data_IF_163005146688
#
_entry.id   IF_163005146688
#
_cell.length_a   1.000
_cell.length_b   1.000
_cell.length_c   1.000
_cell.angle_alpha   90.00
_cell.angle_beta   90.00
_cell.angle_gamma   90.00
#
_symmetry.space_group_name_H-M   'P 1'
#
loop_
_entity.id
_entity.type
_entity.pdbx_description
1 polymer ?
#
# COMPACT_ATOMS: atom_id res chain seq x y z
N UNK A 1 34.89 -16.70 -55.23
CA UNK A 1 35.54 -17.84 -55.19
C UNK A 1 35.03 -18.47 -53.92
N UNK A 2 34.70 -19.76 -53.99
CA UNK A 2 33.86 -21.05 -54.53
C UNK A 2 33.05 -21.29 -53.27
N UNK A 3 32.11 -21.89 -53.79
CA UNK A 3 31.32 -22.63 -54.03
C UNK A 3 31.78 -23.80 -53.47
N UNK A 4 30.30 -24.76 -52.66
CA UNK A 4 29.23 -25.64 -52.84
C UNK A 4 29.63 -26.90 -51.33
N UNK A 5 28.20 -26.86 -51.25
CA UNK A 5 28.31 -27.97 -50.68
C UNK A 5 26.99 -28.78 -50.31
N UNK A 6 25.78 -28.67 -50.92
CA UNK A 6 24.40 -29.84 -50.51
C UNK A 6 25.24 -30.97 -50.08
N UNK A 7 24.42 -31.67 -48.81
CA UNK A 7 23.41 -33.04 -49.12
C UNK A 7 22.20 -33.24 -48.15
N UNK A 8 21.24 -33.32 -48.82
CA UNK A 8 19.92 -34.52 -48.31
C UNK A 8 20.25 -35.57 -48.06
N UNK A 9 19.75 -36.07 -47.61
CA UNK A 9 19.58 -37.70 -47.20
C UNK A 9 17.91 -38.23 -46.65
N UNK A 10 17.67 -38.61 -47.36
CA UNK A 10 16.11 -39.30 -47.24
C UNK A 10 16.35 -41.00 -46.62
N UNK A 11 15.06 -40.90 -45.92
CA UNK A 11 14.71 -42.13 -45.87
C UNK A 11 14.46 -42.88 -44.32
N UNK A 12 13.25 -43.53 -44.71
CA UNK A 12 11.78 -44.37 -45.22
C UNK A 12 11.44 -45.15 -43.73
N UNK A 13 10.12 -45.29 -44.29
CA UNK A 13 8.82 -45.69 -43.49
C UNK A 13 9.32 -46.91 -42.85
N UNK A 14 8.66 -47.22 -42.22
CA UNK A 14 8.15 -48.54 -41.59
C UNK A 14 6.73 -48.56 -40.54
N UNK A 15 5.99 -48.68 -41.18
CA UNK A 15 4.80 -49.23 -40.45
C UNK A 15 4.32 -50.44 -39.95
N UNK A 16 4.03 -50.45 -38.42
CA UNK A 16 4.14 -51.63 -38.06
C UNK A 16 2.16 -51.56 -37.27
N UNK A 17 1.65 -52.05 -38.07
CA UNK A 17 0.22 -52.52 -37.42
C UNK A 17 0.36 -53.98 -36.52
N UNK A 18 -0.16 -53.52 -35.19
CA UNK A 18 -0.28 -54.67 -34.31
C UNK A 18 -1.58 -54.95 -33.72
N UNK A 19 -2.65 -55.29 -34.11
CA UNK A 19 -4.00 -55.82 -33.68
C UNK A 19 -4.00 -56.89 -32.28
N UNK A 20 -4.49 -56.51 -31.29
CA UNK A 20 -5.11 -57.05 -30.20
C UNK A 20 -6.47 -57.26 -29.86
N UNK A 21 -6.93 -58.40 -29.62
CA UNK A 21 -8.12 -58.59 -29.04
C UNK A 21 -8.77 -58.04 -28.47
N UNK A 22 -10.24 -57.58 -27.96
CA UNK A 22 -10.78 -57.17 -26.88
C UNK A 22 -11.27 -59.16 -26.12
N UNK A 23 -10.80 -58.70 -24.35
CA UNK A 23 -11.59 -59.77 -23.78
C UNK A 23 -12.23 -58.97 -22.60
N UNK A 24 -14.01 -58.55 -22.98
CA UNK A 24 -14.63 -58.59 -21.95
C UNK A 24 -13.97 -59.23 -20.46
N UNK A 25 -14.09 -58.79 -19.71
CA UNK A 25 -14.24 -59.08 -18.17
C UNK A 25 -15.33 -57.87 -17.05
N UNK A 26 -16.55 -58.80 -17.16
CA UNK A 26 -17.04 -57.78 -16.04
C UNK A 26 -16.67 -58.07 -14.78
N UNK A 27 -16.01 -57.05 -14.29
CA UNK A 27 -16.02 -57.24 -12.67
C UNK A 27 -16.07 -55.49 -11.90
N UNK A 28 -17.19 -55.59 -11.01
CA UNK A 28 -17.66 -54.37 -10.39
C UNK A 28 -16.89 -53.95 -9.07
N UNK A 29 -15.86 -53.64 -9.30
CA UNK A 29 -15.02 -52.70 -8.44
C UNK A 29 -15.53 -51.35 -7.78
N UNK A 30 -16.02 -50.97 -7.07
CA UNK A 30 -16.11 -50.30 -6.63
C UNK A 30 -15.28 -48.80 -6.18
N UNK A 31 -14.55 -48.72 -7.36
CA UNK A 31 -13.11 -47.41 -7.07
C UNK A 31 -13.72 -45.89 -6.83
N UNK A 32 -13.92 -45.74 -5.61
CA UNK A 32 -13.63 -44.80 -4.67
C UNK A 32 -13.13 -43.89 -5.85
N UNK A 33 -13.28 -42.80 -6.06
CA UNK A 33 -12.38 -41.82 -6.84
C UNK A 33 -12.15 -40.91 -5.66
N UNK A 34 -10.96 -40.46 -4.95
CA UNK A 34 -10.41 -39.68 -4.38
C UNK A 34 -10.35 -38.40 -4.78
N UNK A 35 -10.58 -37.60 -5.28
CA UNK A 35 -10.62 -36.25 -5.90
C UNK A 35 -9.83 -35.76 -5.02
N UNK A 36 -8.63 -35.56 -5.58
CA UNK A 36 -7.75 -35.04 -4.44
C UNK A 36 -8.50 -33.38 -4.89
N UNK A 37 -8.31 -32.78 -3.71
CA UNK A 37 -8.86 -30.86 -4.04
C UNK A 37 -7.86 -30.42 -4.97
N UNK A 38 -8.26 -30.36 -5.88
CA UNK A 38 -7.95 -29.43 -6.97
C UNK A 38 -8.18 -27.82 -6.05
N UNK A 39 -6.76 -27.46 -5.74
CA UNK A 39 -6.52 -25.90 -5.42
C UNK A 39 -6.95 -24.99 -6.44
N UNK A 40 -7.66 -25.17 -7.03
CA UNK A 40 -8.27 -23.93 -7.96
C UNK A 40 -8.52 -22.67 -6.90
N UNK A 41 -7.38 -21.95 -7.36
CA UNK A 41 -7.70 -20.34 -6.54
C UNK A 41 -8.88 -19.62 -6.86
N UNK A 42 -9.68 -20.05 -5.95
CA UNK A 42 -11.35 -19.24 -5.83
C UNK A 42 -11.18 -17.80 -6.21
N UNK A 43 -11.84 -17.60 -7.38
CA UNK A 43 -11.97 -16.24 -7.99
C UNK A 43 -12.62 -15.48 -6.64
N UNK A 44 -12.38 -14.40 -6.70
CA UNK A 44 -13.23 -12.69 -5.76
C UNK A 44 -14.41 -12.76 -6.55
N UNK A 45 -15.79 -13.18 -5.59
CA UNK A 45 -17.21 -12.75 -6.64
C UNK A 45 -17.31 -11.98 -5.93
N UNK A 46 -18.65 -11.39 -6.72
CA UNK A 46 -19.89 -10.20 -5.84
C UNK A 46 -20.51 -11.11 -4.75
N UNK A 47 -20.26 -10.48 -3.50
CA UNK A 47 -21.11 -10.90 -2.07
C UNK A 47 -22.57 -10.26 -2.18
N UNK A 48 -23.20 -10.60 -2.38
CA UNK A 48 -24.58 -9.95 -2.61
C UNK A 48 -25.41 -9.19 -1.33
N UNK A 49 -24.95 -9.93 -0.01
CA UNK A 49 -25.19 -9.21 1.20
C UNK A 49 -24.29 -7.84 1.48
N UNK A 50 -22.93 -7.68 0.94
CA UNK A 50 -22.57 -6.97 1.06
C UNK A 50 -22.24 -6.08 0.12
N UNK A 51 -22.65 -6.25 -1.08
CA UNK A 51 -23.21 -5.68 -2.28
C UNK A 51 -24.02 -4.78 -1.91
N UNK A 52 -25.18 -5.28 -1.24
CA UNK A 52 -26.99 -4.28 -0.83
C UNK A 52 -26.25 -3.18 -0.26
N UNK A 53 -25.12 -3.38 1.13
CA UNK A 53 -24.85 -2.03 1.71
C UNK A 53 -24.40 -0.83 0.95
N UNK A 54 -24.12 -1.29 -0.37
CA UNK A 54 -23.43 0.09 -0.78
C UNK A 54 -24.25 0.88 -1.44
N UNK A 55 -24.78 1.97 -1.06
CA UNK A 55 -25.66 3.31 -1.50
C UNK A 55 -25.53 2.84 -3.00
N UNK A 56 -27.18 3.18 -3.62
CA UNK A 56 -27.97 2.45 -4.85
C UNK A 56 -27.39 3.91 -5.87
N UNK A 57 -27.36 5.26 -5.51
CA UNK A 57 -26.69 6.09 -6.05
C UNK A 57 -25.59 6.31 -6.67
N UNK A 58 -24.56 5.64 -5.40
CA UNK A 58 -22.98 5.43 -5.91
C UNK A 58 -23.38 4.48 -6.64
N UNK A 59 -23.84 3.22 -6.89
CA UNK A 59 -23.77 1.98 -7.83
C UNK A 59 -24.39 2.78 -9.36
N UNK A 60 -25.27 3.08 -9.39
CA UNK A 60 -25.57 3.79 -10.81
C UNK A 60 -24.95 4.41 -11.49
N UNK A 61 -23.91 5.12 -10.59
CA UNK A 61 -23.16 6.15 -11.67
C UNK A 61 -21.67 6.12 -12.78
N UNK A 62 -21.71 4.45 -12.68
CA UNK A 62 -20.68 4.00 -13.75
C UNK A 62 -19.31 3.23 -12.72
N UNK A 63 -18.57 3.40 -13.27
CA UNK A 63 -16.98 3.13 -12.84
C UNK A 63 -16.86 4.07 -11.28
N UNK A 64 -17.03 2.99 -9.97
CA UNK A 64 -16.79 4.32 -8.92
C UNK A 64 -15.24 5.05 -8.82
N UNK A 65 -15.13 6.43 -8.58
CA UNK A 65 -13.65 6.95 -8.96
C UNK A 65 -13.24 7.13 -7.86
N UNK A 66 -12.07 5.73 -7.51
CA UNK A 66 -11.01 6.19 -6.64
C UNK A 66 -9.89 6.85 -6.33
N UNK A 67 -9.61 7.56 -5.62
CA UNK A 67 -8.10 8.44 -5.41
C UNK A 67 -7.21 7.94 -4.76
N UNK A 68 -6.25 7.83 -5.20
CA UNK A 68 -4.99 7.33 -4.63
C UNK A 68 -3.49 8.15 -5.07
N UNK A 69 -2.54 8.33 -4.50
CA UNK A 69 -1.22 8.85 -4.96
C UNK A 69 -0.52 7.87 -5.49
N UNK A 70 -0.42 7.48 -6.59
CA UNK A 70 0.95 6.55 -7.13
C UNK A 70 1.89 6.97 -7.22
N UNK A 71 2.28 7.47 -6.30
CA UNK A 71 3.89 7.84 -6.05
C UNK A 71 4.86 7.11 -4.96
N UNK A 72 4.20 6.20 -4.64
CA UNK A 72 4.65 5.60 -3.01
C UNK A 72 4.77 3.92 -3.05
N UNK A 73 5.76 3.78 -4.24
CA UNK A 73 6.11 2.02 -4.32
C UNK A 73 6.65 1.51 -2.94
N UNK A 74 6.12 -0.06 -2.67
CA UNK A 74 5.06 -0.55 -3.58
C UNK A 74 3.79 -0.45 -3.48
N UNK A 75 3.22 0.19 -2.00
CA UNK A 75 2.10 0.54 -1.96
C UNK A 75 0.89 0.68 -2.85
N UNK A 76 1.02 1.76 -3.92
CA UNK A 76 1.20 2.45 -4.60
C UNK A 76 1.36 3.17 -5.66
N UNK A 77 1.75 2.99 -6.99
CA UNK A 77 2.60 3.70 -8.19
C UNK A 77 2.06 3.68 -9.35
N UNK A 78 2.66 4.80 -10.43
CA UNK A 78 2.25 4.23 -11.54
C UNK A 78 3.70 3.49 -12.44
N UNK A 79 2.67 2.17 -12.98
CA UNK A 79 4.22 1.04 -13.43
C UNK A 79 4.48 1.75 -15.14
N UNK A 80 5.35 2.02 -15.16
CA UNK A 80 6.18 2.83 -16.02
C UNK A 80 6.08 2.34 -17.46
N UNK A 81 6.18 1.04 -17.38
CA UNK A 81 5.83 0.21 -18.61
C UNK A 81 4.10 0.61 -19.58
N UNK A 82 3.52 0.46 -18.65
CA UNK A 82 2.33 0.37 -18.91
C UNK A 82 1.11 1.68 -18.72
N UNK A 83 1.48 2.58 -17.95
CA UNK A 83 0.97 3.93 -17.39
C UNK A 83 0.11 3.72 -16.28
N UNK A 84 -0.41 2.65 -15.68
CA UNK A 84 -1.63 2.04 -14.95
C UNK A 84 -1.23 2.30 -13.32
N UNK A 85 -2.17 2.85 -12.64
CA UNK A 85 -1.97 2.88 -10.96
C UNK A 85 -1.64 1.02 -10.59
N UNK A 86 -0.62 0.59 -9.89
CA UNK A 86 -0.58 -0.73 -9.30
C UNK A 86 0.00 -0.53 -8.15
N UNK A 87 0.12 -1.41 -7.37
CA UNK A 87 0.71 -2.10 -5.72
C UNK A 87 -0.15 -2.79 -4.91
N UNK A 88 0.13 -3.19 -3.83
CA UNK A 88 -0.64 -3.67 -3.36
C UNK A 88 -1.92 -3.14 -2.57
N UNK A 89 -1.89 -1.65 -2.48
CA UNK A 89 -3.00 -1.18 -2.11
C UNK A 89 -4.24 -0.84 -2.94
N UNK A 90 -3.09 -1.11 -4.33
CA UNK A 90 -4.78 -1.10 -5.47
C UNK A 90 -5.11 -2.29 -5.50
N UNK A 91 -4.07 -3.46 -5.20
CA UNK A 91 -4.74 -4.37 -5.98
C UNK A 91 -6.05 -4.71 -4.55
N UNK A 92 -5.66 -4.62 -3.18
CA UNK A 92 -7.20 -4.25 -2.06
C UNK A 92 -8.19 -3.94 -3.00
N UNK A 93 -8.21 -2.67 -3.28
CA UNK A 93 -9.08 -1.51 -3.35
C UNK A 93 -10.27 -2.33 -4.96
N UNK A 94 -9.28 -2.71 -5.52
CA UNK A 94 -9.96 -3.43 -6.55
C UNK A 94 -10.65 -5.07 -6.43
N UNK A 95 -10.02 -5.68 -5.18
CA UNK A 95 -10.83 -6.64 -4.44
C UNK A 95 -11.95 -5.94 -3.96
N UNK A 96 -11.72 -4.90 -2.99
CA UNK A 96 -13.45 -4.77 -2.62
C UNK A 96 -14.09 -4.40 -3.72
N UNK A 97 -13.69 -3.77 -4.39
CA UNK A 97 -14.86 -3.29 -5.68
C UNK A 97 -15.27 -4.46 -6.43
N UNK A 98 -14.74 -5.55 -6.61
CA UNK A 98 -15.14 -7.27 -6.82
C UNK A 98 -16.09 -8.14 -6.12
N UNK A 99 -16.21 -7.47 -4.74
CA UNK A 99 -16.58 -8.17 -3.26
C UNK A 99 -17.92 -7.11 -3.75
N UNK A 100 -18.30 -6.20 -3.88
CA UNK A 100 -19.22 -4.92 -3.95
C UNK A 100 -20.06 -5.15 -5.53
N UNK A 101 -19.26 -6.19 -6.46
CA UNK A 101 -19.84 -5.98 -7.67
C UNK A 101 -19.73 -4.80 -8.68
N UNK A 102 -18.74 -3.89 -8.38
CA UNK A 102 -18.76 -3.04 -9.42
C UNK A 102 -17.35 -2.83 -9.94
N UNK A 103 -17.67 -1.42 -10.77
CA UNK A 103 -16.00 -1.51 -11.55
C UNK A 103 -15.74 -0.46 -10.99
N UNK A 104 -14.80 0.14 -10.56
CA UNK A 104 -13.66 1.05 -10.05
C UNK A 104 -12.72 1.54 -10.82
N UNK A 105 -12.31 2.74 -10.71
CA UNK A 105 -11.08 3.47 -11.68
C UNK A 105 -10.87 4.09 -10.81
N UNK A 106 -8.75 3.95 -10.60
CA UNK A 106 -8.44 4.66 -9.77
C UNK A 106 -7.85 5.44 -10.49
N UNK A 107 -7.76 6.66 -9.67
CA UNK A 107 -7.17 8.25 -10.44
C UNK A 107 -5.79 8.59 -9.26
N UNK A 108 -4.61 8.89 -10.15
CA UNK A 108 -3.32 8.99 -9.29
C UNK A 108 -3.75 11.05 -9.23
N UNK A 109 -3.35 11.28 -7.86
CA UNK A 109 -4.29 12.41 -7.37
C UNK A 109 -2.85 12.77 -6.16
N UNK A 110 -2.17 13.84 -6.22
CA UNK A 110 -1.35 14.43 -5.34
C UNK A 110 -1.82 14.03 -3.71
N UNK A 111 -1.12 13.36 -2.81
CA UNK A 111 -1.58 12.91 -1.35
C UNK A 111 -2.59 14.17 -0.66
N UNK A 112 -1.97 15.56 -1.22
CA UNK A 112 -2.73 16.84 -0.10
C UNK A 112 -3.76 17.27 -0.48
N UNK A 113 -4.23 16.69 -1.94
CA UNK A 113 -5.20 16.98 -2.29
C UNK A 113 -6.23 15.92 -2.37
N UNK A 114 -6.27 14.72 -1.84
CA UNK A 114 -7.05 13.52 -1.87
C UNK A 114 -8.45 14.07 -0.78
N UNK A 115 -8.15 14.44 0.14
CA UNK A 115 -8.60 14.67 1.36
C UNK A 115 -9.81 15.90 0.66
N UNK A 116 -9.30 16.93 0.36
CA UNK A 116 -10.03 18.07 -0.31
C UNK A 116 -11.11 17.17 -1.35
N UNK A 117 -10.91 16.73 -1.85
CA UNK A 117 -11.47 16.22 -3.29
C UNK A 117 -12.41 15.26 -2.94
N UNK A 118 -12.12 14.71 -2.07
CA UNK A 118 -13.49 13.77 -1.10
C UNK A 118 -14.73 13.86 -0.57
N UNK A 119 -14.20 15.65 -0.02
CA UNK A 119 -15.34 16.02 0.96
C UNK A 119 -15.80 17.21 -0.36
N UNK A 120 -15.51 17.52 -1.59
CA UNK A 120 -16.71 18.43 -3.03
C UNK A 120 -17.78 17.87 -2.67
N UNK A 121 -18.98 19.08 -2.98
CA UNK A 121 -20.12 18.30 -3.59
C UNK A 121 -20.79 18.67 -4.90
N UNK A 122 -20.89 17.77 -5.64
CA UNK A 122 -20.63 16.25 -5.29
C UNK A 122 -19.22 15.92 -5.42
N UNK A 123 -18.94 15.23 -4.21
CA UNK A 123 -17.70 14.11 -3.85
C UNK A 123 -17.05 14.02 -5.65
N UNK A 124 -16.03 14.29 -5.70
CA UNK A 124 -15.26 13.77 -7.20
C UNK A 124 -14.47 12.76 -7.09
N UNK A 125 -14.36 12.00 -5.26
CA UNK A 125 -13.90 10.64 -5.55
C UNK A 125 -14.31 9.95 -4.42
N UNK A 126 -15.23 8.92 -4.44
CA UNK A 126 -15.73 8.20 -3.28
C UNK A 126 -15.19 7.30 -2.22
N UNK A 127 -13.73 7.29 -2.69
CA UNK A 127 -13.35 6.88 -1.43
C UNK A 127 -11.20 6.90 -1.83
N UNK A 128 -10.67 6.84 -0.82
CA UNK A 128 -9.48 6.74 -1.16
C UNK A 128 -8.46 5.47 -0.61
N UNK A 129 -7.85 5.09 -1.55
CA UNK A 129 -6.72 4.23 -0.75
C UNK A 129 -5.43 4.43 -1.39
N UNK A 130 -5.08 5.11 -0.47
CA UNK A 130 -3.77 5.48 -0.72
C UNK A 130 -2.58 5.90 0.82
N UNK A 131 -2.94 4.84 1.69
CA UNK A 131 -1.51 4.44 3.07
C UNK A 131 -2.29 5.71 3.71
N UNK A 132 -3.51 6.08 3.87
CA UNK A 132 -3.70 6.87 5.24
C UNK A 132 -3.60 6.31 6.58
N UNK A 133 -3.05 6.80 7.45
CA UNK A 133 -2.91 6.95 8.54
C UNK A 133 -4.32 7.58 9.19
N UNK A 134 -5.15 7.18 9.95
CA UNK A 134 -6.12 7.90 10.70
C UNK A 134 -5.62 8.83 11.51
N UNK A 135 -5.22 9.98 11.93
CA UNK A 135 -5.57 11.37 12.83
C UNK A 135 -6.47 11.98 13.21
N UNK A 136 -6.55 12.28 14.13
CA UNK A 136 -7.79 12.82 14.66
C UNK A 136 -7.92 14.33 13.79
N UNK A 137 -6.75 14.83 13.56
CA UNK A 137 -6.91 16.70 12.64
C UNK A 137 -7.96 15.72 11.34
N UNK A 138 -7.11 14.71 10.60
CA UNK A 138 -7.83 14.36 9.55
C UNK A 138 -9.67 13.96 9.69
N UNK A 139 -10.13 13.43 10.96
CA UNK A 139 -10.97 12.59 11.39
C UNK A 139 -11.94 13.79 11.39
N UNK A 140 -11.42 14.96 12.16
CA UNK A 140 -12.34 16.19 12.16
C UNK A 140 -12.75 16.90 10.95
N UNK A 141 -11.87 16.62 9.95
CA UNK A 141 -12.35 17.41 8.67
C UNK A 141 -13.42 16.75 8.08
N UNK A 142 -13.85 15.71 9.21
CA UNK A 142 -15.48 14.83 8.03
C UNK A 142 -14.94 13.61 7.56
N UNK A 143 -14.02 13.42 7.34
CA UNK A 143 -13.11 11.79 7.10
C UNK A 143 -13.44 10.22 8.09
N UNK A 144 -14.00 9.73 7.32
CA UNK A 144 -13.53 8.34 8.27
C UNK A 144 -12.68 7.50 7.66
N UNK A 145 -12.04 6.62 8.67
CA UNK A 145 -11.28 5.86 7.68
C UNK A 145 -11.50 4.34 8.17
N UNK A 146 -11.60 3.26 7.59
CA UNK A 146 -11.42 2.02 7.55
C UNK A 146 -10.05 1.01 7.67
N UNK A 147 -9.79 0.60 8.61
CA UNK A 147 -8.62 0.14 8.82
C UNK A 147 -8.78 -1.39 8.16
N UNK A 148 -7.52 -1.38 6.92
CA UNK A 148 -7.16 -2.41 6.25
C UNK A 148 -6.05 -3.27 6.35
N UNK A 149 -4.47 -2.24 7.08
CA UNK A 149 -2.84 -2.78 7.62
C UNK A 149 -2.89 -1.89 8.22
N UNK A 150 -1.81 -2.39 8.75
CA UNK A 150 -0.50 -1.96 10.05
C UNK A 150 0.32 -1.48 9.51
N UNK A 151 1.16 -0.27 9.56
CA UNK A 151 2.59 0.11 9.19
C UNK A 151 2.94 0.99 9.73
N UNK A 152 4.55 0.71 10.04
CA UNK A 152 5.27 1.61 11.15
C UNK A 152 6.32 3.05 10.03
N UNK A 153 6.63 3.78 10.57
CA UNK A 153 7.38 4.74 10.27
C UNK A 153 8.98 3.97 9.81
N UNK A 154 10.03 4.67 8.75
CA UNK A 154 11.27 3.99 9.04
C UNK A 154 12.27 5.07 8.18
N UNK A 155 13.40 5.55 8.49
CA UNK A 155 13.88 6.72 8.03
C UNK A 155 15.32 6.05 7.20
N UNK A 156 15.71 6.35 5.59
CA UNK A 156 16.32 6.00 4.68
C UNK A 156 17.75 7.32 5.05
N UNK A 157 18.67 6.57 5.02
CA UNK A 157 20.10 7.27 5.18
C UNK A 157 20.53 6.90 3.70
N UNK A 158 21.87 7.65 3.26
CA UNK A 158 23.04 7.28 2.46
C UNK A 158 24.27 6.49 3.45
N UNK A 159 24.55 5.08 2.43
CA UNK A 159 25.66 4.17 2.98
C UNK A 159 27.16 5.43 3.21
N UNK A 160 27.41 5.21 4.30
CA UNK A 160 28.47 5.69 3.99
C UNK A 160 28.51 7.60 4.66
N UNK A 161 27.06 8.11 4.82
CA UNK A 161 27.01 9.17 4.90
C UNK A 161 26.54 9.64 6.72
N UNK A 162 25.74 10.89 7.17
CA UNK A 162 25.40 10.81 8.84
C UNK A 162 23.91 9.85 8.95
N UNK A 163 24.37 9.38 10.15
CA UNK A 163 23.51 8.09 10.80
C UNK A 163 22.65 8.70 11.16
N UNK A 164 21.09 7.64 11.47
CA UNK A 164 20.36 7.74 12.11
C UNK A 164 19.65 7.02 12.87
N UNK A 165 19.89 7.00 14.26
CA UNK A 165 19.54 5.88 15.24
C UNK A 165 18.23 6.42 16.08
N UNK A 166 17.52 7.26 15.82
CA UNK A 166 17.01 8.27 17.14
C UNK A 166 16.47 10.22 16.51
N UNK A 167 15.14 10.13 17.25
CA UNK A 167 15.04 11.67 16.07
C UNK A 167 15.73 12.83 16.48
N UNK A 168 16.58 12.55 17.37
CA UNK A 168 17.71 13.73 17.30
C UNK A 168 18.48 13.95 16.45
N UNK A 169 18.78 12.59 15.92
CA UNK A 169 19.94 13.00 15.14
C UNK A 169 19.70 13.72 13.36
N UNK A 170 18.23 13.44 13.66
CA UNK A 170 17.56 14.62 12.50
C UNK A 170 18.03 16.29 12.47
N UNK A 171 18.48 16.86 13.50
CA UNK A 171 18.76 17.88 14.16
C UNK A 171 20.02 18.55 12.99
N UNK A 172 19.77 19.74 12.72
CA UNK A 172 21.46 20.32 12.19
C UNK A 172 21.17 19.78 10.80
N UNK A 173 20.63 18.73 9.89
CA UNK A 173 20.43 18.14 8.60
C UNK A 173 18.95 18.26 7.92
N UNK A 174 19.05 17.87 6.85
CA UNK A 174 17.87 17.82 5.78
C UNK A 174 16.69 16.66 5.73
N UNK A 175 15.95 16.62 6.10
CA UNK A 175 14.71 15.75 5.84
C UNK A 175 13.86 15.57 4.85
N UNK A 176 14.14 14.91 3.50
CA UNK A 176 12.88 15.06 2.42
C UNK A 176 11.93 14.13 3.29
N UNK A 177 10.79 14.82 2.98
CA UNK A 177 9.08 14.30 3.45
C UNK A 177 8.24 14.57 2.36
N UNK A 178 7.02 13.61 2.13
CA UNK A 178 5.97 14.30 1.31
C UNK A 178 5.21 14.95 2.28
N UNK A 179 4.97 15.90 1.67
CA UNK A 179 3.64 17.04 1.75
C UNK A 179 2.69 16.11 2.34
N UNK A 180 1.73 16.49 3.60
CA UNK A 180 0.68 16.21 3.98
C UNK A 180 0.46 14.83 5.02
N UNK A 181 1.61 14.20 4.73
CA UNK A 181 1.90 12.91 5.58
C UNK A 181 2.14 12.73 6.94
N UNK A 182 2.14 11.90 7.84
CA UNK A 182 2.23 11.86 9.36
C UNK A 182 3.84 12.09 9.32
N UNK A 183 4.51 11.77 8.86
CA UNK A 183 6.35 11.82 9.18
C UNK A 183 6.63 13.34 8.87
N UNK A 184 6.00 13.70 7.48
CA UNK A 184 6.03 15.57 7.68
C UNK A 184 5.78 16.07 9.12
N UNK A 185 4.23 15.73 9.51
CA UNK A 185 4.00 16.32 10.79
C UNK A 185 4.79 16.37 11.89
N UNK A 186 5.20 15.22 12.02
CA UNK A 186 6.27 14.68 13.13
C UNK A 186 7.47 15.17 13.17
N UNK A 187 8.53 15.70 11.87
CA UNK A 187 9.50 16.18 11.91
C UNK A 187 9.37 17.48 12.08
N UNK A 188 8.51 18.73 11.72
CA UNK A 188 7.99 19.64 12.54
C UNK A 188 7.54 19.77 13.96
N UNK A 189 6.54 18.73 14.04
CA UNK A 189 6.02 18.52 15.77
C UNK A 189 7.51 18.35 16.57
N UNK A 190 8.51 17.36 16.17
CA UNK A 190 9.90 17.33 16.54
C UNK A 190 10.35 18.97 17.57
N UNK A 191 10.41 19.77 16.40
CA UNK A 191 10.61 20.93 16.40
C UNK A 191 9.55 22.37 17.34
N UNK A 192 8.33 21.76 17.82
CA UNK A 192 7.25 22.55 18.30
C UNK A 192 6.81 23.15 17.31
N UNK A 193 6.59 22.58 15.95
CA UNK A 193 6.14 23.52 14.91
C UNK A 193 4.94 22.89 14.09
N UNK A 194 4.18 23.35 13.48
CA UNK A 194 3.34 22.81 12.13
C UNK A 194 4.07 23.03 10.56
N UNK A 195 3.62 22.15 9.78
CA UNK A 195 4.30 21.87 8.65
C UNK A 195 4.17 23.51 8.00
N UNK A 196 5.49 23.97 7.87
CA UNK A 196 5.38 25.12 6.79
C UNK A 196 6.34 26.00 8.05
N UNK A 197 6.58 25.87 9.30
CA UNK A 197 7.60 26.23 10.39
C UNK A 197 6.35 27.38 11.39
N UNK A 198 5.46 27.24 11.22
CA UNK A 198 4.53 27.96 12.59
C UNK A 198 5.09 27.21 14.17
N UNK A 199 5.25 27.98 14.66
CA UNK A 199 5.13 27.46 16.47
C UNK A 199 3.96 27.01 16.54
N UNK A 200 4.10 25.85 17.65
CA UNK A 200 2.95 25.47 18.26
C UNK A 200 2.93 26.44 19.83
N UNK A 201 2.11 26.65 20.22
CA UNK A 201 2.48 27.25 21.58
C UNK A 201 2.00 26.49 22.69
N UNK A 202 3.12 26.51 23.72
CA UNK A 202 3.17 25.60 24.67
C UNK A 202 4.17 24.38 24.20
N UNK A 203 4.34 23.98 22.65
CA UNK A 203 5.83 22.82 22.65
C UNK A 203 6.89 23.58 22.72
N UNK A 204 7.73 22.25 22.75
CA UNK A 204 9.18 22.15 22.56
C UNK A 204 10.03 21.96 21.55
N UNK A 205 10.81 23.03 21.27
CA UNK A 205 12.14 22.52 20.03
C UNK A 205 12.91 21.69 20.47
N UNK A 206 12.83 20.49 20.65
CA UNK A 206 13.55 19.17 20.86
C UNK A 206 15.01 19.56 20.34
N UNK A 207 15.65 19.96 18.94
CA UNK A 207 16.52 20.40 18.91
C UNK A 207 17.38 21.69 19.68
N UNK A 208 16.65 22.71 19.17
CA UNK A 208 17.03 23.46 20.20
C UNK A 208 17.66 23.36 21.63
N UNK A 209 16.57 22.71 22.34
CA UNK A 209 16.85 21.94 23.91
C UNK A 209 18.11 20.92 23.73
N UNK A 210 18.45 20.31 23.22
CA UNK A 210 19.88 19.41 22.70
C UNK A 210 20.38 20.17 22.46
N UNK A 211 20.56 21.30 22.64
CA UNK A 211 21.98 22.70 21.91
C UNK A 211 21.93 22.08 20.14
N UNK A 212 21.44 21.83 19.32
CA UNK A 212 21.32 21.37 17.86
C UNK A 212 21.10 22.27 17.11
N UNK A 213 21.07 22.54 15.90
CA UNK A 213 20.27 23.38 14.91
C UNK A 213 19.00 22.24 14.44
N UNK A 214 18.25 23.43 14.20
CA UNK A 214 16.96 22.56 13.90
C UNK A 214 16.75 21.86 12.61
N UNK A 215 16.17 20.90 12.59
CA UNK A 215 15.63 20.00 11.11
C UNK A 215 15.26 20.99 9.92
N UNK A 216 16.21 20.67 8.76
CA UNK A 216 16.00 21.10 7.69
C UNK A 216 14.43 20.46 6.92
N UNK A 217 13.48 20.48 7.42
CA UNK A 217 11.92 19.90 6.66
C UNK A 217 12.28 19.97 5.51
N UNK A 218 12.50 19.22 4.08
CA UNK A 218 11.93 19.28 2.66
C UNK A 218 10.84 18.75 2.36
N UNK A 219 9.96 19.22 2.31
CA UNK A 219 8.46 19.18 1.70
C UNK A 219 8.54 18.73 0.44
N UNK A 220 7.89 17.63 -0.10
CA UNK A 220 7.59 17.16 -1.43
C UNK A 220 6.48 17.04 -1.85
N UNK A 221 6.24 17.77 -3.18
CA UNK A 221 4.18 17.58 -4.01
C UNK A 221 3.91 15.80 -3.86
N UNK A 222 5.06 15.20 -4.00
CA UNK A 222 5.10 13.48 -4.27
C UNK A 222 6.00 12.72 -3.54
N UNK A 223 5.92 11.46 -2.75
CA UNK A 223 7.15 10.84 -2.49
C UNK A 223 7.96 10.34 -3.83
N UNK A 224 8.23 10.25 -5.36
CA UNK A 224 8.77 9.95 -5.77
C UNK A 224 9.66 11.73 -5.74
N UNK A 225 9.08 12.40 -5.70
CA UNK A 225 10.28 13.72 -6.05
C UNK A 225 11.19 13.33 -4.31
N UNK A 226 10.58 13.56 -2.94
CA UNK A 226 11.60 13.04 -2.10
C UNK A 226 12.24 12.11 -2.13
N UNK A 227 12.25 11.28 -2.63
CA UNK A 227 12.83 10.17 -3.30
C UNK A 227 14.37 10.36 -3.77
N UNK A 228 14.00 11.42 -5.15
CA UNK A 228 15.19 12.35 -5.94
C UNK A 228 15.63 12.76 -4.96
N UNK A 229 15.12 13.94 -4.18
CA UNK A 229 15.82 14.67 -3.58
C UNK A 229 16.72 13.76 -2.30
N UNK A 230 16.54 12.88 -1.70
CA UNK A 230 17.20 11.57 -1.09
C UNK A 230 18.33 11.06 -1.67
N UNK A 231 18.14 10.40 -3.12
CA UNK A 231 18.75 9.44 -3.75
C UNK A 231 19.92 10.62 -4.80
N UNK A 232 19.75 11.28 -4.74
CA UNK A 232 20.78 12.36 -5.35
C UNK A 232 21.72 13.42 -4.31
N UNK A 233 21.40 12.95 -2.57
CA UNK A 233 22.26 13.87 -1.92
C UNK A 233 21.74 14.90 -1.65
N UNK A 234 20.51 15.44 -1.89
CA UNK A 234 20.07 16.37 -1.95
C UNK A 234 19.75 16.88 0.07
N UNK A 235 19.19 15.54 0.26
CA UNK A 235 18.46 15.37 1.52
C UNK A 235 19.62 14.21 2.14
N UNK A 236 19.64 14.74 3.66
CA UNK A 236 20.56 13.57 4.07
C UNK A 236 19.97 12.35 4.91
N UNK A 237 18.57 12.51 5.09
CA UNK A 237 17.69 11.26 5.59
C UNK A 237 16.63 11.56 4.57
N UNK A 238 15.42 10.15 4.16
CA UNK A 238 14.19 9.96 4.06
C UNK A 238 13.27 9.93 5.07
N UNK A 239 12.19 9.97 5.43
CA UNK A 239 11.65 9.46 6.78
C UNK A 239 10.02 9.19 5.95
N UNK A 240 9.67 8.35 5.67
CA UNK A 240 8.62 7.41 5.20
C UNK A 240 8.34 6.48 5.64
N UNK A 241 6.92 5.89 5.43
CA UNK A 241 6.36 4.29 5.75
C UNK A 241 7.45 3.33 5.54
N UNK A 242 7.38 2.51 6.31
CA UNK A 242 8.50 1.51 6.37
C UNK A 242 8.50 0.25 5.30
N UNK A 243 7.09 0.26 4.89
CA UNK A 243 6.62 -0.61 3.22
C UNK A 243 8.00 -0.05 2.72
N UNK A 244 7.44 1.48 2.32
CA UNK A 244 8.29 2.32 0.91
C UNK A 244 9.86 2.45 1.36
N UNK A 245 10.42 2.69 2.37
CA UNK A 245 11.37 3.09 3.30
C UNK A 245 12.29 1.50 2.73
N UNK A 246 11.61 0.16 3.14
CA UNK A 246 12.32 -0.98 2.77
C UNK A 246 12.74 -1.14 1.42
N UNK A 247 11.15 -0.52 0.36
CA UNK A 247 11.37 -0.92 -0.66
C UNK A 247 12.48 0.26 -1.32
N UNK A 248 12.57 1.42 -1.38
CA UNK A 248 13.94 2.09 -1.29
C UNK A 248 14.92 1.94 -1.37
N UNK A 249 15.68 1.34 -0.02
CA UNK A 249 16.48 0.65 0.75
C UNK A 249 17.11 -0.57 -0.38
N UNK A 250 16.10 -1.52 -0.65
CA UNK A 250 16.48 -2.53 -1.87
C UNK A 250 16.43 -2.19 -2.82
N UNK A 251 16.04 -1.25 -3.49
CA UNK A 251 15.74 -0.83 -5.17
C UNK A 251 17.28 0.15 -5.33
N UNK A 252 18.03 0.73 -4.25
CA UNK A 252 18.89 1.61 -3.91
C UNK A 252 20.14 0.91 -3.30
N UNK A 253 20.54 -0.65 -3.10
CA UNK A 253 21.22 -1.12 -2.25
C UNK A 253 22.53 -0.61 -2.25
N UNK A 254 23.58 -0.36 -1.52
CA UNK A 254 24.67 0.17 -1.99
C UNK A 254 25.13 1.16 -1.69
N UNK A 255 23.41 2.19 -2.04
CA UNK A 255 23.60 3.89 -2.01
C UNK A 255 22.77 3.78 -0.68
N UNK A 256 21.46 3.70 -0.86
CA UNK A 256 20.56 3.72 0.66
C UNK A 256 20.70 2.72 1.25
N UNK A 257 20.04 2.78 2.77
CA UNK A 257 19.99 1.74 3.96
C UNK A 257 19.12 2.40 4.25
N UNK A 258 18.28 1.37 5.39
CA UNK A 258 17.37 1.74 6.78
C UNK A 258 18.05 2.77 7.71
N UNK A 259 18.41 3.20 7.91
CA UNK A 259 18.57 4.19 9.81
C UNK A 259 17.40 3.81 11.05
N UNK A 260 18.06 3.33 12.14
CA UNK A 260 17.33 3.28 12.91
C UNK A 260 16.93 1.85 13.05
N UNK A 261 15.45 1.61 13.71
CA UNK A 261 14.31 1.12 13.97
C UNK A 261 12.87 1.31 13.36
N UNK A 262 12.05 0.71 12.70
CA UNK A 262 10.89 0.58 12.82
C UNK A 262 9.78 1.36 13.81
N UNK A 263 9.68 2.62 13.90
CA UNK A 263 8.66 2.81 15.31
C UNK A 263 7.15 3.67 14.30
N UNK A 264 6.52 3.90 15.13
CA UNK A 264 5.05 4.54 14.86
C UNK A 264 4.05 3.95 14.37
N UNK A 265 3.87 2.47 14.38
CA UNK A 265 3.13 1.56 14.09
C UNK A 265 1.64 1.79 13.93
N UNK A 266 1.25 2.12 12.95
CA UNK A 266 -0.22 2.71 12.90
C UNK A 266 -1.07 2.08 11.97
N UNK A 267 -2.66 2.28 12.07
CA UNK A 267 -3.51 1.64 11.38
C UNK A 267 -3.35 2.15 9.77
N UNK A 268 -3.26 2.02 8.86
CA UNK A 268 -3.97 2.46 7.45
C UNK A 268 -5.13 2.18 7.32
N UNK A 269 -5.80 3.28 6.68
CA UNK A 269 -7.05 3.13 6.84
C UNK A 269 -7.93 3.92 5.13
N UNK A 270 -9.01 3.16 5.12
CA UNK A 270 -9.25 3.49 3.19
C UNK A 270 -10.10 5.18 4.00
N UNK A 271 -9.69 5.94 3.30
CA UNK A 271 -10.63 7.33 3.36
C UNK A 271 -11.83 7.71 2.97
N UNK A 272 -12.78 8.01 3.49
CA UNK A 272 -14.16 7.62 3.17
C UNK A 272 -14.86 9.00 3.19
N UNK A 273 -15.28 9.94 2.74
CA UNK A 273 -16.38 11.29 3.43
C UNK A 273 -17.21 10.54 4.32
N UNK A 274 -17.25 11.10 5.39
CA UNK A 274 -18.64 10.87 7.24
C UNK A 274 -19.93 10.47 6.27
N UNK A 275 -20.16 11.05 4.46
CA UNK A 275 -21.25 11.11 4.56
C UNK A 275 -21.51 10.22 3.36
N UNK A 276 -20.63 9.51 3.11
CA UNK A 276 -20.79 8.80 1.98
C UNK A 276 -21.44 7.34 1.88
N UNK A 277 -21.78 6.87 3.25
CA UNK A 277 -22.21 5.84 3.56
C UNK A 277 -21.46 4.43 3.30
N UNK A 278 -20.43 4.58 2.59
CA UNK A 278 -19.83 3.34 2.52
C UNK A 278 -18.85 2.59 3.22
N UNK A 279 -18.92 3.28 4.59
CA UNK A 279 -17.92 2.51 5.79
C UNK A 279 -18.75 1.41 6.24
N UNK A 280 -19.62 1.12 6.09
CA UNK A 280 -19.92 -0.34 6.63
C UNK A 280 -19.36 -1.28 5.49
N UNK A 281 -20.12 -0.98 4.16
CA UNK A 281 -19.83 -1.96 2.83
C UNK A 281 -18.34 -2.47 3.02
N UNK A 282 -17.09 -1.15 3.32
CA UNK A 282 -15.86 -1.46 2.96
C UNK A 282 -15.45 -2.02 3.97
N UNK A 283 -15.94 -2.33 5.40
CA UNK A 283 -15.74 -2.92 6.47
C UNK A 283 -15.53 -4.48 6.21
N UNK A 284 -16.79 -4.93 5.98
CA UNK A 284 -17.40 -5.92 5.68
C UNK A 284 -16.55 -6.78 4.41
N UNK A 285 -16.43 -6.10 3.50
CA UNK A 285 -15.34 -6.08 1.76
C UNK A 285 -14.22 -7.00 2.73
N UNK A 286 -13.21 -5.97 3.61
CA UNK A 286 -12.20 -6.45 3.76
C UNK A 286 -12.13 -7.56 4.91
N UNK A 287 -13.02 -7.86 5.69
CA UNK A 287 -13.17 -8.77 6.45
C UNK A 287 -13.09 -10.39 5.45
N UNK A 288 -14.50 -9.97 4.97
CA UNK A 288 -14.79 -10.72 3.55
C UNK A 288 -13.30 -11.55 3.13
N UNK A 289 -12.57 -10.90 2.84
CA UNK A 289 -11.34 -10.76 1.85
C UNK A 289 -10.56 -11.36 2.93
N UNK A 290 -10.28 -10.82 3.71
CA UNK A 290 -9.33 -11.72 5.16
C UNK A 290 -9.94 -13.14 5.38
N UNK A 291 -11.04 -13.08 6.01
CA UNK A 291 -11.92 -14.82 6.17
C UNK A 291 -11.48 -15.49 5.17
N UNK A 292 -11.58 -15.17 4.09
CA UNK A 292 -11.83 -16.55 2.77
C UNK A 292 -10.43 -16.51 2.26
N UNK A 293 -9.34 -16.18 2.58
CA UNK A 293 -7.79 -16.15 2.27
C UNK A 293 -7.64 -14.84 1.44
N UNK A 294 -8.25 -14.28 0.18
CA UNK A 294 -8.07 -13.88 -0.79
C UNK A 294 -6.91 -12.02 -0.43
N UNK A 295 -7.05 -11.72 1.04
CA UNK A 295 -5.99 -10.87 1.62
C UNK A 295 -4.78 -11.57 1.31
N UNK A 296 -4.46 -12.27 2.29
CA UNK A 296 -3.25 -12.85 2.72
C UNK A 296 -2.15 -12.79 1.40
N UNK A 297 -3.44 -13.29 0.28
CA UNK A 297 -2.70 -13.77 -1.21
C UNK A 297 -2.07 -12.23 -2.02
N UNK A 298 -3.17 -11.45 -2.00
CA UNK A 298 -2.37 -10.27 -2.51
C UNK A 298 -1.40 -10.00 -1.75
N UNK A 299 -1.44 -9.87 0.13
CA UNK A 299 -0.19 -9.14 0.55
C UNK A 299 1.26 -10.15 0.38
N UNK A 300 0.69 -11.51 0.62
CA UNK A 300 1.56 -12.41 0.09
C UNK A 300 2.91 -12.46 -1.40
N UNK A 301 1.84 -11.56 -2.91
CA UNK A 301 2.35 -11.92 -4.00
C UNK A 301 3.35 -10.30 -3.71
N UNK A 302 2.85 -9.34 -3.15
CA UNK A 302 3.85 -7.76 -2.96
C UNK A 302 5.04 -8.34 -1.97
N UNK A 303 4.71 -9.53 -0.97
CA UNK A 303 6.15 -9.44 -0.09
C UNK A 303 5.89 -8.52 1.15
N UNK A 304 4.38 -8.26 1.37
CA UNK A 304 4.26 -7.44 2.40
C UNK A 304 3.30 -8.03 3.60
N UNK A 305 3.47 -9.26 3.43
CA UNK A 305 2.29 -9.61 5.19
C UNK A 305 2.57 -9.27 5.84
N UNK A 306 3.58 -8.63 6.23
CA UNK A 306 3.69 -8.04 7.68
C UNK A 306 2.90 -6.92 8.26
N UNK A 307 2.15 -5.99 7.06
CA UNK A 307 1.58 -5.44 7.31
C UNK A 307 0.11 -5.61 7.43
N UNK A 308 -0.29 -7.00 7.19
CA UNK A 308 -1.44 -8.09 7.58
C UNK A 308 -2.12 -7.13 8.66
N UNK A 309 -3.23 -7.63 9.07
CA UNK A 309 -4.15 -7.14 10.22
C UNK A 309 -5.08 -8.25 10.07
N UNK A 310 -5.82 -8.76 11.43
CA UNK A 310 -6.87 -9.53 11.58
C UNK A 310 -8.03 -9.05 11.52
N UNK A 311 -9.48 -10.03 10.85
CA UNK A 311 -10.78 -9.46 11.10
C UNK A 311 -11.03 -8.66 12.11
N UNK A 312 -10.67 -9.09 13.61
CA UNK A 312 -10.81 -7.88 14.60
C UNK A 312 -10.50 -6.59 14.32
N UNK A 313 -8.99 -6.58 13.85
CA UNK A 313 -8.37 -5.13 13.76
C UNK A 313 -9.36 -3.89 12.49
N UNK A 314 -9.85 -4.87 11.86
CA UNK A 314 -10.88 -3.97 10.81
C UNK A 314 -11.90 -3.53 11.23
N UNK A 315 -11.92 -1.89 11.99
CA UNK A 315 -12.42 -1.19 12.09
C UNK A 315 -12.63 0.33 11.76
N UNK A 316 -13.79 0.93 11.90
CA UNK A 316 -13.52 2.71 11.55
C UNK A 316 -13.37 3.36 12.83
N UNK A 317 -12.39 4.44 12.47
CA UNK A 317 -11.87 5.38 13.28
C UNK A 317 -10.86 4.73 14.03
N UNK A 318 -10.09 3.81 13.69
CA UNK A 318 -9.25 3.51 15.14
C UNK A 318 -8.09 4.05 14.65
N UNK A 319 -7.61 5.31 15.16
CA UNK A 319 -7.05 6.50 15.38
C UNK A 319 -5.32 6.38 15.82
N UNK A 320 -4.49 6.65 15.63
CA UNK A 320 -3.03 6.84 15.96
C UNK A 320 -3.13 6.71 17.85
N UNK A 321 -4.02 7.46 18.19
CA UNK A 321 -3.83 7.89 19.67
C UNK A 321 -4.03 6.74 20.40
N UNK A 322 -4.80 5.71 19.82
CA UNK A 322 -4.78 4.46 20.82
C UNK A 322 -4.19 3.75 20.91
N UNK A 323 -2.71 3.75 20.55
CA UNK A 323 -1.16 3.39 20.67
C UNK A 323 -1.43 2.10 21.47
N UNK A 324 -1.57 0.90 20.39
CA UNK A 324 -0.91 -0.36 20.74
C UNK A 324 0.20 -0.36 20.54
N UNK A 325 1.15 -0.74 20.98
CA UNK A 325 2.41 -1.20 21.50
C UNK A 325 3.63 -1.08 21.05
N UNK A 326 3.58 0.04 19.86
CA UNK A 326 5.56 0.18 19.75
C UNK A 326 5.47 2.02 19.97
N UNK A 327 6.85 2.29 20.38
CA UNK A 327 7.11 3.56 20.46
C UNK A 327 7.21 4.61 19.12
N UNK A 328 6.41 5.93 19.69
CA UNK A 328 6.04 6.68 18.56
C UNK A 328 7.41 7.03 17.96
N UNK A 329 7.59 7.38 16.75
CA UNK A 329 9.27 7.65 16.25
C UNK A 329 9.44 8.97 16.99
N UNK A 330 8.86 10.05 17.15
CA UNK A 330 9.46 11.02 18.04
C UNK A 330 8.22 11.16 18.90
N UNK A 331 8.44 11.68 20.38
CA UNK A 331 7.56 12.48 21.35
C UNK A 331 6.40 12.79 21.10
N UNK A 332 5.35 12.28 21.59
CA UNK A 332 4.26 13.24 21.43
C UNK A 332 3.74 13.91 22.37
N UNK A 333 3.89 15.29 22.38
CA UNK A 333 3.45 16.66 23.16
C UNK A 333 2.26 16.83 23.44
#
# INVERSE_FOLDING_TARGET
MGRIGNRAQRGITTAMVLSVLLLAACGSSNTTTTTAPTSGATEISTQASIAAEVPSAIKSGGPLQIASDASYQPNEFVDPSTGQVKGWDIDLAQAVCKVWGVQCKINNVTFADIIPALLESPPKYVMAWSSYSPTAPREAKGIDFVTYAKVGESWVEHVGGPTISQPSDMCGHTVAVEGGTTEESDAWGYMGANPGGGAIAGDTNNCKTAGKADITVQSFGTQTQADAALSSGRSDFGWLDASVSFYEAKVRAGKLQIGGQTCGIAPYGVALAHSSGLQQATQDAIKYLIDHGFYKQILDSWNVASVGVSTSDVAVNVNTSSGTGTQACVPKY
#
